data_IF_736568432133
#
_entry.id   IF_736568432133
#
_cell.length_a   1.000
_cell.length_b   1.000
_cell.length_c   1.000
_cell.angle_alpha   90.00
_cell.angle_beta   90.00
_cell.angle_gamma   90.00
#
_symmetry.space_group_name_H-M   'P 1'
#
loop_
_entity.id
_entity.type
_entity.pdbx_description
1 polymer ?
#
# COMPACT_ATOMS: atom_id res chain seq x y z
N UNK A 1 -38.79 28.73 -4.23
CA UNK A 1 -37.68 27.68 -4.74
C UNK A 1 -36.82 28.26 -3.50
N UNK A 2 -36.25 27.65 -2.77
CA UNK A 2 -35.51 27.38 -1.40
C UNK A 2 -35.02 25.38 -1.37
N UNK A 3 -34.01 25.44 -1.90
CA UNK A 3 -33.21 24.19 -1.85
C UNK A 3 -32.31 24.01 -0.66
N UNK A 4 -32.78 23.62 0.63
CA UNK A 4 -31.78 23.71 1.24
C UNK A 4 -30.98 21.81 1.38
N UNK A 5 -29.79 22.14 0.83
CA UNK A 5 -29.02 20.82 0.85
C UNK A 5 -28.75 19.82 2.39
N UNK A 6 -29.93 18.53 1.59
CA UNK A 6 -30.10 17.45 3.22
C UNK A 6 -28.58 17.15 3.48
N UNK A 7 -28.20 17.87 4.62
CA UNK A 7 -27.04 17.55 5.15
C UNK A 7 -27.31 15.96 6.06
N UNK A 8 -26.66 14.75 5.08
CA UNK A 8 -26.60 13.24 6.13
C UNK A 8 -25.87 13.40 7.08
N UNK A 9 -26.63 12.97 8.09
CA UNK A 9 -25.75 12.39 9.34
C UNK A 9 -24.96 11.11 9.37
N UNK A 10 -24.55 10.77 8.35
CA UNK A 10 -24.19 9.55 8.17
C UNK A 10 -22.25 9.75 7.78
N UNK A 11 -21.89 11.21 8.01
CA UNK A 11 -20.27 11.06 7.47
C UNK A 11 -20.21 12.22 8.44
N UNK A 12 -20.63 12.17 9.73
CA UNK A 12 -20.07 13.40 10.92
C UNK A 12 -19.64 12.60 12.01
N UNK A 13 -18.97 11.29 11.84
CA UNK A 13 -18.18 10.68 13.43
C UNK A 13 -16.67 10.91 12.53
N UNK A 14 -15.98 11.78 13.76
CA UNK A 14 -14.93 12.18 14.28
C UNK A 14 -14.08 11.10 15.03
N UNK A 15 -13.00 10.63 14.41
CA UNK A 15 -12.12 9.33 15.07
C UNK A 15 -12.59 8.85 16.37
N UNK A 16 -13.23 7.92 16.70
CA UNK A 16 -12.48 7.40 17.90
C UNK A 16 -11.92 5.66 17.51
N UNK A 17 -10.72 6.05 17.22
CA UNK A 17 -9.62 4.86 16.62
C UNK A 17 -8.93 4.54 18.05
N UNK A 18 -9.90 4.06 19.22
CA UNK A 18 -9.38 3.21 20.28
C UNK A 18 -8.91 1.94 19.95
N UNK A 19 -7.33 2.22 19.72
CA UNK A 19 -6.59 0.68 19.42
C UNK A 19 -6.26 0.39 20.51
N UNK A 20 -6.92 -0.18 21.19
CA UNK A 20 -7.39 -1.63 22.21
C UNK A 20 -5.27 -2.03 22.58
N UNK A 21 -4.89 -1.69 23.07
CA UNK A 21 -3.07 -2.10 23.08
C UNK A 21 -3.24 -3.49 23.61
N UNK A 22 -3.71 -4.59 22.47
CA UNK A 22 -3.26 -5.56 22.85
C UNK A 22 -1.97 -6.64 22.55
N UNK A 23 -1.34 -6.39 23.50
CA UNK A 23 0.23 -7.33 23.01
C UNK A 23 0.31 -8.06 22.84
N UNK A 24 -0.47 -8.70 21.81
CA UNK A 24 -0.79 -10.48 21.55
C UNK A 24 -0.25 -10.20 19.87
N UNK A 25 -0.71 -8.94 18.93
CA UNK A 25 -0.11 -8.57 17.72
C UNK A 25 0.99 -8.06 17.22
N UNK A 26 1.95 -9.11 17.67
CA UNK A 26 3.44 -8.92 17.08
C UNK A 26 3.45 -9.42 15.37
N UNK A 27 2.14 -9.15 14.47
CA UNK A 27 2.68 -9.00 13.50
C UNK A 27 2.04 -8.03 12.72
N UNK A 28 2.11 -6.69 12.91
CA UNK A 28 1.53 -5.80 11.80
C UNK A 28 1.43 -5.71 10.71
N UNK A 29 1.69 -6.60 10.08
CA UNK A 29 2.32 -6.29 8.64
C UNK A 29 0.99 -6.97 7.67
N UNK A 30 1.02 -5.77 6.81
CA UNK A 30 -0.36 -5.98 5.81
C UNK A 30 -0.55 -6.99 5.00
N UNK A 31 -1.06 -7.09 4.03
CA UNK A 31 -1.04 -8.07 2.59
C UNK A 31 -0.35 -7.14 1.70
N UNK A 32 0.72 -7.45 1.11
CA UNK A 32 1.48 -6.59 -0.32
C UNK A 32 0.47 -6.56 -1.31
N UNK A 33 0.47 -5.09 -1.60
CA UNK A 33 -0.39 -4.49 -3.16
C UNK A 33 0.17 -5.31 -4.10
N UNK A 34 -0.81 -5.48 -5.31
CA UNK A 34 0.11 -6.46 -6.23
C UNK A 34 0.91 -5.94 -7.10
N UNK A 35 1.25 -4.86 -6.89
CA UNK A 35 2.62 -4.14 -7.15
C UNK A 35 3.46 -3.95 -6.65
N UNK A 36 3.36 -4.58 -5.78
CA UNK A 36 4.79 -4.46 -4.88
C UNK A 36 6.30 -4.73 -5.63
N UNK A 37 5.85 -6.07 -5.89
CA UNK A 37 7.35 -7.08 -6.60
C UNK A 37 7.74 -6.25 -7.90
N UNK A 38 7.24 -4.86 -8.37
CA UNK A 38 7.49 -3.81 -9.49
C UNK A 38 8.37 -2.86 -8.77
N UNK A 39 8.33 -2.77 -7.46
CA UNK A 39 9.30 -1.76 -6.70
C UNK A 39 10.76 -2.50 -6.62
N UNK A 40 11.81 -1.88 -6.80
CA UNK A 40 13.13 -2.12 -6.60
C UNK A 40 13.71 -2.28 -5.00
N UNK A 41 13.88 -2.81 -4.23
CA UNK A 41 13.65 -3.36 -3.14
C UNK A 41 14.79 -2.16 -2.20
N UNK A 42 16.05 -1.82 -2.88
CA UNK A 42 17.20 -0.86 -2.57
C UNK A 42 16.88 0.46 -2.36
N UNK A 43 16.04 0.81 -3.82
CA UNK A 43 15.85 2.42 -4.22
C UNK A 43 14.30 2.68 -4.39
N UNK A 44 13.86 1.97 -4.35
CA UNK A 44 12.06 1.98 -4.48
C UNK A 44 11.17 2.58 -5.64
N UNK A 45 12.51 2.41 -6.71
CA UNK A 45 11.83 3.14 -8.37
C UNK A 45 11.32 2.18 -8.71
N UNK A 46 10.05 2.05 -9.30
CA UNK A 46 9.04 1.33 -10.25
C UNK A 46 10.05 0.81 -11.90
N UNK A 47 10.24 -0.72 -11.44
CA UNK A 47 10.36 -1.35 -13.16
C UNK A 47 9.27 -0.93 -13.62
N UNK A 48 10.01 -1.31 -15.22
CA UNK A 48 8.89 -1.57 -16.33
C UNK A 48 9.02 -2.88 -16.38
N UNK A 49 9.52 -3.74 -16.35
CA UNK A 49 9.64 -5.35 -16.24
C UNK A 49 10.98 -5.68 -15.14
N UNK A 50 9.93 -6.94 -14.89
CA UNK A 50 10.82 -7.74 -14.18
C UNK A 50 12.59 -8.38 -14.41
N UNK A 51 12.55 -8.28 -15.64
CA UNK A 51 13.77 -8.84 -16.38
C UNK A 51 14.56 -7.58 -16.48
N UNK A 52 14.77 -6.46 -16.89
CA UNK A 52 15.31 -5.88 -16.79
C UNK A 52 15.71 -5.24 -15.46
N UNK A 53 17.45 -4.38 -15.46
CA UNK A 53 17.77 -4.16 -14.23
C UNK A 53 16.94 -2.60 -13.68
N UNK A 54 17.01 -2.10 -12.29
CA UNK A 54 16.81 -1.03 -12.27
C UNK A 54 17.21 0.27 -13.35
N UNK A 55 16.47 0.99 -13.62
CA UNK A 55 16.66 1.93 -14.13
C UNK A 55 17.52 3.19 -13.02
N UNK A 56 17.27 3.45 -11.56
CA UNK A 56 17.56 4.24 -10.63
C UNK A 56 18.98 3.89 -10.24
N UNK A 57 19.12 2.48 -9.52
CA UNK A 57 20.45 2.01 -9.22
C UNK A 57 21.15 0.59 -9.89
N UNK A 58 20.55 0.37 -11.03
CA UNK A 58 21.35 -0.53 -11.86
C UNK A 58 21.28 -1.87 -11.32
N UNK A 59 20.95 -2.28 -10.50
CA UNK A 59 21.03 -3.55 -9.93
C UNK A 59 20.34 -4.31 -10.58
N UNK A 60 20.62 -5.84 -10.84
CA UNK A 60 19.82 -6.88 -11.40
C UNK A 60 18.72 -7.50 -10.61
N UNK A 61 17.65 -7.81 -11.19
CA UNK A 61 16.37 -8.72 -10.81
C UNK A 61 16.46 -10.02 -11.10
N UNK A 62 16.58 -10.60 -10.05
CA UNK A 62 16.35 -12.42 -10.45
C UNK A 62 15.23 -12.59 -10.93
N UNK A 63 15.33 -13.21 -12.04
CA UNK A 63 13.69 -13.85 -12.47
C UNK A 63 13.48 -14.76 -11.72
N UNK A 64 12.16 -14.81 -11.74
CA UNK A 64 11.35 -15.78 -10.35
C UNK A 64 11.17 -16.85 -11.31
N UNK A 65 12.00 -18.19 -11.23
CA UNK A 65 11.43 -19.60 -11.73
C UNK A 65 10.30 -19.69 -12.31
N UNK A 66 9.75 -20.09 -13.43
CA UNK A 66 8.15 -20.13 -13.69
C UNK A 66 8.09 -22.21 -13.34
N UNK A 67 7.67 -22.08 -11.81
CA UNK A 67 7.45 -23.71 -11.89
C UNK A 67 5.38 -24.35 -11.98
#
# INVERSE_FOLDING_TARGET
>A
MTHEPRKDPANDTPADFTVDDDPGTADLGGDPVCWLHLLCPDCGAMLTSEEEPCPRCGREHPIPDPS
#
